data_IF_563989592019
#
_entry.id   IF_563989592019
#
_cell.length_a   1.000
_cell.length_b   1.000
_cell.length_c   1.000
_cell.angle_alpha   90.00
_cell.angle_beta   90.00
_cell.angle_gamma   90.00
#
_symmetry.space_group_name_H-M   'P 1'
#
loop_
_entity.id
_entity.type
_entity.pdbx_description
1 polymer ?
#
# COMPACT_ATOMS: atom_id res chain seq x y z
N UNK A 1 4.75 -12.60 -1.41
CA UNK A 1 4.26 -11.54 -2.51
C UNK A 1 2.64 -11.94 -3.38
N UNK A 2 2.38 -13.20 -2.72
CA UNK A 2 0.69 -13.72 -3.17
C UNK A 2 -0.67 -12.99 -2.70
N UNK A 3 -0.55 -12.81 -1.52
CA UNK A 3 -1.19 -11.97 -1.04
C UNK A 3 -1.38 -11.07 -1.19
N UNK A 4 -0.28 -10.17 -1.10
CA UNK A 4 -0.51 -8.83 -1.59
C UNK A 4 -0.90 -8.85 -3.03
N UNK A 5 -0.42 -9.82 -4.05
CA UNK A 5 -1.11 -9.47 -5.48
C UNK A 5 -2.88 -9.92 -5.51
N UNK A 6 -2.92 -10.81 -4.55
CA UNK A 6 -4.57 -10.99 -4.44
C UNK A 6 -5.21 -9.53 -3.64
N UNK A 7 -4.97 -9.04 -2.68
CA UNK A 7 -5.20 -7.87 -2.30
C UNK A 7 -5.58 -6.69 -3.31
N UNK A 8 -4.22 -7.16 -4.45
CA UNK A 8 -4.24 -5.16 -5.32
C UNK A 8 -5.40 -6.05 -6.51
N UNK A 9 -5.02 -7.63 -6.85
CA UNK A 9 -6.33 -7.93 -8.31
C UNK A 9 -8.47 -7.58 -7.35
N UNK A 10 -8.11 -8.15 -6.49
CA UNK A 10 -9.53 -7.28 -5.73
C UNK A 10 -9.84 -6.09 -5.77
N UNK A 11 -8.85 -5.26 -5.32
CA UNK A 11 -8.85 -3.82 -5.13
C UNK A 11 -9.29 -3.46 -6.76
N UNK A 12 -8.61 -3.88 -7.56
CA UNK A 12 -8.34 -3.61 -9.02
C UNK A 12 -9.77 -4.20 -9.58
N UNK A 13 -10.48 -4.84 -9.00
CA UNK A 13 -11.62 -5.52 -9.65
C UNK A 13 -12.92 -4.60 -9.24
N UNK A 14 -12.77 -4.38 -7.88
CA UNK A 14 -13.53 -3.36 -6.78
C UNK A 14 -13.59 -1.99 -7.80
N UNK A 15 -12.12 -1.39 -7.56
CA UNK A 15 -12.17 0.31 -8.29
C UNK A 15 -12.95 0.02 -9.86
N UNK A 16 -12.39 -1.04 -10.55
CA UNK A 16 -12.82 -1.61 -12.07
C UNK A 16 -14.71 -1.34 -12.36
N UNK A 17 -15.11 -2.05 -11.02
CA UNK A 17 -16.74 -1.93 -11.06
C UNK A 17 -17.80 -1.02 -10.34
N UNK A 18 -16.76 -0.25 -9.64
CA UNK A 18 -17.02 1.50 -9.21
C UNK A 18 -17.62 2.15 -10.08
N UNK A 19 -17.03 2.14 -11.08
CA UNK A 19 -17.52 2.99 -11.83
C UNK A 19 -19.57 2.52 -12.43
N UNK A 20 -19.12 1.38 -12.44
CA UNK A 20 -20.79 0.99 -13.18
C UNK A 20 -21.55 0.89 -12.03
N UNK A 21 -21.45 1.17 -10.65
CA UNK A 21 -22.05 1.28 -9.94
C UNK A 21 -22.60 2.79 -8.90
N UNK A 22 -22.19 3.91 -9.79
CA UNK A 22 -22.55 5.27 -9.68
C UNK A 22 -21.47 5.51 -8.54
N UNK A 23 -20.10 5.24 -8.40
CA UNK A 23 -19.24 5.57 -7.40
C UNK A 23 -18.45 6.44 -7.89
N UNK A 24 -18.40 6.70 -9.24
CA UNK A 24 -17.54 7.85 -10.06
C UNK A 24 -17.31 8.94 -8.93
N UNK A 25 -17.85 9.83 -8.60
CA UNK A 25 -18.40 10.73 -7.54
C UNK A 25 -17.50 10.81 -6.14
N UNK A 26 -17.05 9.84 -5.76
CA UNK A 26 -16.32 9.11 -4.67
C UNK A 26 -14.70 8.92 -4.96
N UNK A 27 -14.52 8.32 -6.39
CA UNK A 27 -13.35 8.05 -6.71
C UNK A 27 -12.65 9.04 -7.15
N UNK A 28 -11.39 10.00 -6.65
CA UNK A 28 -10.59 10.48 -7.35
C UNK A 28 -9.87 9.94 -8.90
N UNK A 29 -9.89 11.15 -9.72
CA UNK A 29 -9.47 10.59 -10.93
C UNK A 29 -7.80 9.77 -11.28
N UNK A 30 -6.80 10.36 -9.82
CA UNK A 30 -5.62 9.63 -9.96
C UNK A 30 -5.73 8.31 -8.70
N UNK A 31 -6.96 7.65 -8.67
CA UNK A 31 -7.01 6.18 -7.85
C UNK A 31 -5.70 4.92 -8.85
N UNK A 32 -6.03 5.32 -9.63
CA UNK A 32 -5.32 4.17 -10.72
C UNK A 32 -3.47 4.47 -9.87
N UNK A 33 -2.86 5.71 -10.47
CA UNK A 33 -1.68 5.85 -9.79
C UNK A 33 -1.12 5.77 -8.10
N UNK A 34 -2.57 5.89 -7.34
CA UNK A 34 -2.62 5.68 -5.89
C UNK A 34 -2.40 4.17 -5.85
N UNK A 35 -2.94 3.09 -6.58
CA UNK A 35 -2.91 1.87 -6.70
C UNK A 35 -1.69 1.26 -7.41
N UNK A 36 -1.08 1.90 -8.02
CA UNK A 36 0.44 1.72 -8.91
C UNK A 36 1.39 1.46 -7.90
N UNK A 37 1.07 2.83 -7.05
CA UNK A 37 2.38 3.43 -5.73
C UNK A 37 1.93 2.14 -4.49
N UNK A 38 0.85 1.62 -4.58
CA UNK A 38 0.83 0.69 -3.45
C UNK A 38 1.65 -0.44 -3.64
N UNK A 39 1.48 -0.93 -4.67
CA UNK A 39 1.78 -2.29 -5.64
C UNK A 39 2.99 -2.29 -5.95
N UNK A 40 3.86 -1.06 -6.57
CA UNK A 40 4.82 -0.74 -6.25
C UNK A 40 6.42 -0.70 -4.51
N UNK A 41 5.14 -0.46 -3.56
CA UNK A 41 5.64 -0.39 -2.44
C UNK A 41 5.51 -1.30 -1.60
N UNK A 42 4.70 -2.41 -2.04
CA UNK A 42 4.46 -4.00 -1.74
C UNK A 42 5.42 -4.63 -2.12
N UNK A 43 5.76 -4.63 -3.74
CA UNK A 43 7.37 -5.47 -3.86
C UNK A 43 8.19 -4.71 -3.88
N UNK A 44 8.43 -3.63 -3.26
CA UNK A 44 9.83 -2.99 -2.69
C UNK A 44 10.09 -3.39 -1.51
N UNK A 45 9.11 -3.66 -0.72
CA UNK A 45 8.94 -4.53 0.77
C UNK A 45 9.49 -5.79 0.63
N UNK A 46 8.63 -6.40 -0.29
CA UNK A 46 9.00 -8.28 -0.54
C UNK A 46 10.44 -8.01 -0.81
N UNK A 47 10.80 -7.35 -1.67
CA UNK A 47 12.39 -7.61 -2.05
C UNK A 47 13.27 -6.95 -0.87
N UNK A 48 12.81 -6.48 -0.17
CA UNK A 48 13.92 -5.55 0.99
C UNK A 48 13.86 -7.10 2.09
N UNK A 49 12.52 -7.58 2.15
CA UNK A 49 12.54 -8.73 3.39
C UNK A 49 13.04 -10.02 2.34
N UNK A 50 13.17 -10.37 1.78
CA UNK A 50 13.82 -11.48 1.04
C UNK A 50 15.51 -10.75 1.18
N UNK A 51 16.03 -10.05 1.23
CA UNK A 51 17.34 -9.19 1.06
C UNK A 51 17.93 -9.65 2.22
N UNK A 52 16.33 -9.18 3.54
CA UNK A 52 17.07 -8.83 4.84
C UNK A 52 17.07 -10.49 5.85
N UNK A 53 16.17 -10.87 5.07
CA UNK A 53 16.03 -12.36 6.15
C UNK A 53 17.21 -13.15 5.81
N UNK A 54 18.39 -13.30 4.48
CA UNK A 54 19.04 -14.29 4.27
C UNK A 54 20.22 -13.66 5.57
N UNK A 55 20.16 -13.21 5.88
CA UNK A 55 21.30 -11.79 6.74
C UNK A 55 21.23 -11.49 8.44
N UNK A 56 20.15 -12.47 9.17
CA UNK A 56 20.27 -12.95 10.43
C UNK A 56 18.97 -12.62 10.90
N UNK A 57 18.08 -13.45 11.45
CA UNK A 57 16.21 -14.06 11.99
C UNK A 57 16.66 -12.85 12.64
N UNK A 58 17.68 -12.44 13.82
CA UNK A 58 17.52 -12.19 15.32
C UNK A 58 17.53 -10.13 14.55
N UNK A 59 17.75 -9.61 13.64
CA UNK A 59 17.36 -8.41 13.05
C UNK A 59 16.32 -8.58 12.17
N UNK A 60 15.20 -9.19 11.90
CA UNK A 60 14.39 -9.45 11.48
C UNK A 60 13.16 -8.17 11.83
N UNK A 61 12.81 -8.02 13.16
CA UNK A 61 12.22 -6.94 13.91
C UNK A 61 12.32 -5.47 13.31
N UNK A 62 13.79 -5.27 13.73
CA UNK A 62 14.50 -3.69 13.21
C UNK A 62 14.26 -3.44 11.79
N UNK A 63 14.35 -4.78 10.78
CA UNK A 63 14.29 -4.75 9.49
C UNK A 63 12.79 -4.09 9.26
N UNK A 64 11.95 -4.87 9.76
CA UNK A 64 10.11 -5.24 9.52
C UNK A 64 10.01 -3.26 9.99
N UNK A 65 10.51 -3.32 11.34
CA UNK A 65 10.10 -1.40 11.48
C UNK A 65 10.73 -0.17 10.63
N UNK A 66 11.54 -0.96 10.36
CA UNK A 66 12.40 0.31 8.69
C UNK A 66 12.04 0.40 8.14
N UNK A 67 11.23 -0.53 7.55
CA UNK A 67 10.48 -0.66 6.12
C UNK A 67 8.99 -0.35 6.19
N UNK A 68 8.79 -0.47 7.79
CA UNK A 68 7.25 0.03 7.90
C UNK A 68 7.53 1.80 7.85
N UNK A 69 8.57 2.57 8.14
CA UNK A 69 9.01 4.02 8.50
C UNK A 69 9.19 4.06 6.93
N UNK A 70 10.24 3.64 6.07
CA UNK A 70 10.34 3.86 4.92
C UNK A 70 9.24 4.21 3.83
N UNK A 71 8.03 3.33 3.75
CA UNK A 71 6.75 3.03 3.27
C UNK A 71 6.17 4.25 3.80
N UNK A 72 5.98 4.70 5.54
CA UNK A 72 5.03 5.85 5.50
C UNK A 72 5.43 7.28 5.19
N UNK A 73 7.42 7.39 4.83
CA UNK A 73 8.13 8.47 4.41
C UNK A 73 7.74 8.75 2.93
N UNK A 74 7.85 7.13 2.52
CA UNK A 74 7.46 7.15 0.66
C UNK A 74 5.97 7.99 0.37
N UNK A 75 4.98 7.73 1.12
CA UNK A 75 3.53 7.76 1.29
C UNK A 75 3.46 8.96 1.76
N UNK A 76 4.18 9.97 2.28
CA UNK A 76 3.93 11.35 2.98
C UNK A 76 4.49 11.79 1.23
N UNK A 77 5.68 11.70 0.96
CA UNK A 77 6.78 12.49 -0.53
C UNK A 77 5.51 12.36 -1.35
N UNK A 78 4.44 11.03 -1.59
CA UNK A 78 3.79 10.52 -2.60
C UNK A 78 2.57 11.36 -2.55
N UNK A 79 1.66 11.62 -1.15
CA UNK A 79 1.14 12.91 -1.01
C UNK A 79 1.10 14.47 -1.37
N UNK A 80 2.38 14.86 -0.82
CA UNK A 80 3.20 15.60 -0.78
C UNK A 80 3.00 16.32 -2.71
N UNK A 81 3.41 15.65 -3.64
CA UNK A 81 3.77 15.84 -4.62
C UNK A 81 2.74 16.03 -5.42
N UNK A 82 1.76 15.34 -5.24
CA UNK A 82 0.59 15.37 -5.76
C UNK A 82 -0.61 16.39 -5.41
N UNK A 83 -0.13 17.03 -4.50
CA UNK A 83 -0.98 18.06 -3.44
C UNK A 83 -0.12 19.60 -4.10
N UNK A 84 1.26 19.26 -4.31
CA UNK A 84 1.63 20.49 -4.88
C UNK A 84 1.41 20.86 -5.86
N UNK A 85 1.00 19.52 -7.12
CA UNK A 85 0.86 19.87 -7.98
C UNK A 85 -1.00 20.85 -8.36
N UNK A 86 -1.29 20.62 -7.20
CA UNK A 86 -2.55 21.57 -7.38
C UNK A 86 -3.55 20.95 -7.65
N UNK A 87 -3.91 19.90 -6.77
CA UNK A 87 -4.99 19.14 -7.21
C UNK A 87 -6.38 19.91 -6.50
N UNK A 88 -7.78 19.81 -7.44
CA UNK A 88 -9.07 20.33 -7.71
C UNK A 88 -9.83 19.70 -6.41
N UNK A 89 -9.69 18.65 -5.74
CA UNK A 89 -10.22 17.66 -5.05
C UNK A 89 -8.98 17.10 -4.19
N UNK A 90 -8.37 17.64 -3.36
CA UNK A 90 -7.08 17.43 -2.59
C UNK A 90 -7.59 16.41 -1.73
N UNK A 91 -8.84 17.03 -0.54
CA UNK A 91 -9.16 16.18 0.40
C UNK A 91 -9.90 15.08 -0.52
N UNK A 92 -10.55 14.33 -1.24
CA UNK A 92 -10.98 13.28 -1.99
C UNK A 92 -9.96 12.83 -2.43
N UNK A 93 -8.22 13.32 -2.54
CA UNK A 93 -7.89 12.40 -2.74
C UNK A 93 -6.73 11.50 -1.89
N UNK A 94 -7.04 12.70 -0.81
CA UNK A 94 -5.86 11.68 0.70
C UNK A 94 -6.94 10.66 1.17
N UNK A 95 -8.38 11.07 1.22
CA UNK A 95 -9.35 9.41 1.55
C UNK A 95 -9.18 8.72 1.21
N UNK A 96 -9.26 8.75 -0.44
CA UNK A 96 -9.06 7.41 -1.14
C UNK A 96 -7.52 6.96 -1.10
N UNK A 97 -6.66 7.65 -0.77
CA UNK A 97 -5.04 7.28 -0.41
C UNK A 97 -4.94 6.93 0.86
N UNK A 98 -5.54 7.30 2.01
CA UNK A 98 -5.66 6.49 3.55
C UNK A 98 -6.60 5.28 3.54
N UNK A 99 -7.47 5.28 2.86
CA UNK A 99 -8.77 3.71 2.23
C UNK A 99 -7.33 2.87 1.99
N UNK A 100 -6.74 2.90 0.94
CA UNK A 100 -5.78 1.80 0.34
C UNK A 100 -5.08 1.98 1.33
N UNK A 101 -4.14 2.98 1.54
CA UNK A 101 -3.28 2.75 2.40
C UNK A 101 -3.49 1.69 3.87
N UNK A 102 -4.71 1.82 4.46
CA UNK A 102 -5.21 0.90 5.42
C UNK A 102 -5.46 -0.48 5.18
N UNK A 103 -6.25 -0.47 4.18
CA UNK A 103 -6.59 -1.68 3.36
C UNK A 103 -4.75 -2.26 3.20
N UNK A 104 -4.44 -2.09 2.66
CA UNK A 104 -3.03 -3.01 2.30
C UNK A 104 -2.11 -3.02 3.47
N UNK A 105 -1.63 -2.30 4.45
CA UNK A 105 -1.41 -2.47 5.83
C UNK A 105 -2.43 -3.33 6.98
N UNK A 106 -3.70 -3.55 6.59
CA UNK A 106 -3.95 -4.85 7.26
C UNK A 106 -3.40 -5.82 6.41
N UNK A 107 -3.54 -6.72 5.30
CA UNK A 107 -3.05 -7.21 4.64
C UNK A 107 -2.04 -7.85 4.75
N UNK A 108 -1.05 -6.76 4.91
CA UNK A 108 0.40 -6.69 5.57
C UNK A 108 0.33 -7.25 6.94
N UNK A 109 -0.21 -6.90 7.87
CA UNK A 109 0.21 -7.49 9.32
C UNK A 109 -0.06 -8.59 9.32
N UNK A 110 -1.54 -9.14 8.58
CA UNK A 110 -1.80 -10.12 9.10
C UNK A 110 -1.28 -11.26 8.31
N UNK A 111 -0.14 -10.59 6.99
CA UNK A 111 0.69 -11.63 6.47
C UNK A 111 1.35 -11.93 7.76
N UNK A 112 2.41 -10.83 8.15
CA UNK A 112 3.40 -11.16 9.33
C UNK A 112 3.43 -12.00 10.32
N UNK A 113 1.88 -11.49 10.73
CA UNK A 113 1.36 -12.17 12.06
C UNK A 113 1.14 -13.96 12.46
N UNK A 114 0.66 -14.18 10.87
CA UNK A 114 0.83 -16.09 10.47
C UNK A 114 2.13 -16.18 10.13
N UNK A 115 3.25 -15.53 9.61
CA UNK A 115 4.70 -15.84 10.09
C UNK A 115 5.25 -16.03 10.91
N UNK A 116 5.36 -15.27 12.60
CA UNK A 116 5.71 -15.12 13.40
C UNK A 116 4.91 -16.50 14.36
N UNK A 117 3.41 -16.43 14.13
CA UNK A 117 2.98 -18.02 14.69
C UNK A 117 3.52 -19.36 14.28
N UNK A 118 4.32 -19.83 13.66
CA UNK A 118 4.81 -21.00 12.67
C UNK A 118 5.58 -21.19 13.40
N UNK A 119 6.51 -20.37 14.35
CA UNK A 119 7.48 -21.01 15.07
C UNK A 119 6.94 -21.14 16.93
#
# INVERSE_FOLDING_TARGET
MLRSILATLILGIVLFLAPYIGLDSYLHPYIWYILAFFLGISFLIHRLMEFGLQNNKEKFVSFYISTIVAKLILSLIFIGIFLYKGLSDSFLFVINFFALYLFYTCFEIYGLYRNLRRD
#
